data_IF_724112780032
#
_entry.id   IF_724112780032
#
_cell.length_a   1.000
_cell.length_b   1.000
_cell.length_c   1.000
_cell.angle_alpha   90.00
_cell.angle_beta   90.00
_cell.angle_gamma   90.00
#
_symmetry.space_group_name_H-M   'P 1'
#
loop_
_entity.id
_entity.type
_entity.pdbx_description
1 polymer ?
#
# COMPACT_ATOMS: atom_id res chain seq x y z
N UNK A 1 17.23 -0.48 2.62
CA UNK A 1 15.14 -0.54 2.57
C UNK A 1 15.28 -0.23 0.99
N UNK A 2 14.18 -0.76 0.12
CA UNK A 2 13.75 -0.47 -0.71
C UNK A 2 12.10 -0.02 -0.79
N UNK A 3 11.85 0.91 -0.84
CA UNK A 3 10.47 1.46 -1.20
C UNK A 3 9.25 1.51 -1.71
N UNK A 4 8.13 1.52 -1.88
CA UNK A 4 7.12 1.05 -2.92
C UNK A 4 7.20 2.19 -4.25
N UNK A 5 8.49 3.53 -4.39
CA UNK A 5 8.74 4.48 -5.05
C UNK A 5 9.94 4.09 -5.51
N UNK A 6 10.57 2.98 -4.98
CA UNK A 6 11.94 2.53 -5.57
C UNK A 6 13.03 3.06 -4.82
N UNK A 7 12.91 3.97 -4.36
CA UNK A 7 14.05 4.48 -3.71
C UNK A 7 14.82 3.98 -2.49
N UNK A 8 15.78 3.29 -2.47
CA UNK A 8 16.82 2.32 -2.20
C UNK A 8 17.74 3.56 -0.97
N UNK A 9 17.48 3.22 0.08
CA UNK A 9 17.99 3.59 1.43
C UNK A 9 19.04 2.33 2.27
N UNK A 10 20.59 2.66 1.26
CA UNK A 10 21.86 2.03 1.50
C UNK A 10 22.39 1.92 0.35
N UNK A 11 23.03 0.31 0.24
CA UNK A 11 24.04 0.08 -0.64
C UNK A 11 24.04 -1.71 -0.61
N UNK A 12 23.63 -2.10 -2.20
CA UNK A 12 24.08 -3.41 -2.67
C UNK A 12 24.92 -4.11 -2.79
N UNK A 13 25.87 -3.41 -3.17
CA UNK A 13 27.45 -3.90 -3.65
C UNK A 13 27.40 -3.66 -5.05
N UNK A 14 27.27 -2.61 -5.88
CA UNK A 14 26.83 -2.46 -7.23
C UNK A 14 26.55 -0.93 -7.45
N UNK A 15 27.04 0.04 -8.55
CA UNK A 15 26.23 0.79 -9.06
C UNK A 15 25.57 -0.04 -10.01
N UNK A 16 23.92 0.68 -10.31
CA UNK A 16 23.39 0.31 -11.65
C UNK A 16 22.58 -0.73 -11.77
N UNK A 17 23.18 -2.13 -12.33
CA UNK A 17 22.72 -3.28 -12.57
C UNK A 17 22.28 -4.04 -11.33
N UNK A 18 22.87 -4.73 -9.99
CA UNK A 18 22.26 -4.71 -9.17
C UNK A 18 21.03 -4.09 -8.44
N UNK A 19 21.53 -2.92 -8.20
CA UNK A 19 20.60 -1.76 -7.68
C UNK A 19 19.49 -1.93 -8.38
N UNK A 20 18.99 -2.23 -9.44
CA UNK A 20 18.33 -2.18 -10.65
C UNK A 20 17.17 -3.48 -10.00
N UNK A 21 17.97 -4.55 -10.27
CA UNK A 21 17.20 -5.86 -9.95
C UNK A 21 16.49 -6.06 -8.69
N UNK A 22 17.84 -4.96 -7.60
CA UNK A 22 16.40 -5.54 -6.35
C UNK A 22 15.84 -4.22 -6.01
N UNK A 23 15.59 -3.26 -7.01
CA UNK A 23 14.45 -3.02 -6.76
C UNK A 23 13.04 -2.79 -8.00
N UNK A 24 13.37 -3.98 -8.72
CA UNK A 24 11.92 -4.19 -9.31
C UNK A 24 11.85 -5.20 -8.46
N UNK A 25 12.56 -6.61 -7.93
CA UNK A 25 12.30 -7.32 -7.28
C UNK A 25 11.43 -7.31 -6.01
N UNK A 26 12.00 -6.60 -5.61
CA UNK A 26 11.48 -5.71 -4.00
C UNK A 26 10.36 -5.01 -4.58
N UNK A 27 9.75 -4.77 -5.43
CA UNK A 27 8.37 -3.68 -5.77
C UNK A 27 7.45 -5.64 -5.89
N UNK A 28 7.76 -6.45 -7.30
CA UNK A 28 6.90 -7.97 -6.59
C UNK A 28 6.72 -8.31 -5.64
N UNK A 29 7.88 -8.41 -4.42
CA UNK A 29 7.76 -8.72 -2.81
C UNK A 29 7.01 -7.97 -2.45
N UNK A 30 7.12 -6.73 -2.36
CA UNK A 30 6.04 -5.62 -1.71
C UNK A 30 4.31 -5.79 -2.47
N UNK A 31 3.73 -6.07 -3.60
CA UNK A 31 3.00 -6.47 -3.94
C UNK A 31 2.26 -7.71 -3.48
N UNK A 32 3.13 -8.86 -4.11
CA UNK A 32 2.67 -10.28 -3.21
C UNK A 32 2.57 -10.64 -1.66
N UNK A 33 3.48 -9.80 -1.11
CA UNK A 33 3.41 -9.76 0.32
C UNK A 33 4.67 -11.04 0.57
N UNK A 34 5.16 -11.61 -0.47
CA UNK A 34 5.80 -12.93 0.03
C UNK A 34 7.70 -12.67 -0.01
N UNK A 35 8.17 -13.21 0.94
CA UNK A 35 9.85 -12.70 0.78
C UNK A 35 10.23 -13.86 -0.35
N UNK A 36 11.84 -13.63 -0.82
CA UNK A 36 12.35 -13.58 -2.04
C UNK A 36 13.46 -13.37 -1.75
N UNK A 37 14.60 -14.63 -2.30
CA UNK A 37 15.89 -14.65 -2.22
C UNK A 37 15.96 -14.61 -3.98
N UNK A 38 17.29 -13.27 -4.13
CA UNK A 38 17.17 -13.11 -5.57
C UNK A 38 19.46 -13.78 -5.52
N UNK A 39 19.77 -13.86 -6.55
CA UNK A 39 20.77 -14.17 -6.99
C UNK A 39 21.35 -13.80 -8.27
N UNK A 40 22.68 -12.42 -8.09
CA UNK A 40 22.73 -11.70 -9.09
C UNK A 40 24.59 -12.81 -9.29
N UNK A 41 24.30 -12.68 -10.61
CA UNK A 41 26.07 -13.37 -11.04
C UNK A 41 25.64 -12.99 -13.06
N UNK A 42 26.97 -12.87 -13.16
CA UNK A 42 27.15 -13.06 -14.50
C UNK A 42 26.91 -14.13 -15.43
N UNK A 43 27.21 -15.33 -14.98
CA UNK A 43 26.63 -16.47 -15.27
C UNK A 43 25.44 -17.02 -14.49
N UNK A 44 24.05 -16.47 -14.60
CA UNK A 44 23.01 -16.88 -13.58
C UNK A 44 22.78 -18.54 -13.30
N UNK A 45 22.94 -19.21 -14.23
CA UNK A 45 22.91 -20.58 -14.05
C UNK A 45 23.60 -21.21 -13.29
N UNK A 46 24.90 -20.97 -12.75
CA UNK A 46 25.77 -21.60 -12.19
C UNK A 46 25.67 -21.06 -10.65
N UNK A 47 24.80 -20.63 -10.57
CA UNK A 47 24.12 -20.28 -8.81
C UNK A 47 22.66 -20.60 -8.94
N UNK A 48 21.89 -21.62 -10.31
CA UNK A 48 20.76 -21.26 -10.19
C UNK A 48 20.61 -22.81 -9.16
N UNK A 49 19.23 -22.21 -7.78
CA UNK A 49 19.15 -23.86 -7.02
C UNK A 49 17.72 -23.41 -6.06
N UNK A 50 16.85 -24.67 -5.80
CA UNK A 50 15.81 -24.16 -5.55
C UNK A 50 15.84 -23.47 -4.20
N UNK A 51 14.26 -22.39 -4.68
CA UNK A 51 14.19 -20.80 -3.46
C UNK A 51 15.18 -20.19 -3.56
N UNK A 52 16.33 -20.16 -5.03
CA UNK A 52 16.45 -18.43 -5.33
C UNK A 52 16.35 -19.02 -6.64
N UNK A 53 15.66 -17.45 -7.10
CA UNK A 53 15.46 -16.80 -8.32
C UNK A 53 17.16 -16.11 -8.95
N UNK A 54 17.48 -16.68 -9.65
CA UNK A 54 19.02 -15.87 -10.41
C UNK A 54 18.78 -15.21 -11.81
N UNK A 55 19.68 -13.81 -11.65
CA UNK A 55 19.15 -13.35 -12.54
C UNK A 55 20.70 -12.28 -12.80
N UNK A 56 20.60 -12.22 -14.36
CA UNK A 56 22.20 -11.82 -14.96
C UNK A 56 22.49 -10.64 -14.34
N UNK A 57 24.08 -10.57 -13.89
CA UNK A 57 25.17 -9.53 -13.50
C UNK A 57 25.68 -8.82 -14.80
N UNK A 58 25.23 -7.54 -15.64
CA UNK A 58 25.56 -7.45 -16.85
C UNK A 58 26.88 -6.76 -16.65
N UNK A 59 27.47 -6.13 -15.41
CA UNK A 59 28.47 -5.42 -15.14
C UNK A 59 29.98 -5.84 -14.84
N UNK A 60 30.81 -5.44 -15.34
CA UNK A 60 32.12 -5.66 -15.66
C UNK A 60 33.29 -6.34 -14.24
N UNK A 61 31.85 -6.26 -12.92
CA UNK A 61 32.74 -6.65 -11.65
C UNK A 61 32.85 -8.15 -11.43
N UNK A 62 32.15 -9.01 -11.96
CA UNK A 62 32.55 -10.31 -12.10
C UNK A 62 32.23 -11.21 -10.81
N UNK A 63 31.33 -10.55 -9.76
CA UNK A 63 30.65 -11.30 -8.64
C UNK A 63 29.94 -11.85 -8.65
N UNK A 64 29.42 -12.81 -7.62
CA UNK A 64 27.82 -12.77 -7.15
C UNK A 64 27.82 -11.99 -5.94
N UNK A 65 25.78 -12.03 -6.53
CA UNK A 65 25.71 -11.04 -5.06
C UNK A 65 24.33 -12.14 -5.11
N UNK A 66 23.80 -12.45 -3.59
CA UNK A 66 22.28 -12.85 -3.18
C UNK A 66 22.28 -12.07 -1.69
N UNK A 67 20.73 -11.78 -1.99
CA UNK A 67 20.52 -10.99 -1.70
C UNK A 67 18.50 -11.04 -1.06
N UNK A 68 18.44 -11.36 0.47
CA UNK A 68 16.94 -11.79 0.60
C UNK A 68 16.10 -10.59 0.57
N UNK A 69 15.18 -10.62 0.67
CA UNK A 69 14.05 -9.73 0.19
C UNK A 69 13.10 -9.81 0.97
N UNK A 70 12.75 -9.10 2.22
CA UNK A 70 11.51 -9.42 3.13
C UNK A 70 10.65 -8.00 3.09
N UNK A 71 9.16 -8.47 2.49
CA UNK A 71 8.63 -7.55 2.99
C UNK A 71 7.93 -6.88 4.43
N UNK A 72 8.15 -5.82 4.41
CA UNK A 72 8.27 -5.07 5.96
C UNK A 72 6.68 -4.17 5.62
N UNK A 73 5.64 -5.53 6.00
CA UNK A 73 4.26 -4.46 5.82
C UNK A 73 4.27 -3.55 7.16
N UNK A 74 3.85 -1.62 6.69
CA UNK A 74 3.06 -1.16 8.41
C UNK A 74 1.88 -1.85 8.39
N UNK A 75 2.14 -1.53 9.82
CA UNK A 75 0.74 -2.38 10.50
C UNK A 75 -0.95 -1.43 10.59
N UNK A 76 -1.80 -2.45 9.53
CA UNK A 76 -2.92 -1.62 9.12
C UNK A 76 -3.25 -0.80 9.97
N UNK A 77 -3.83 0.56 9.64
CA UNK A 77 -4.65 1.14 10.33
C UNK A 77 -6.11 0.86 10.57
N UNK A 78 -6.39 1.33 11.78
CA UNK A 78 -7.64 0.83 12.30
C UNK A 78 -8.39 2.06 13.28
N UNK A 79 -9.22 2.55 12.52
CA UNK A 79 -10.28 4.07 12.94
C UNK A 79 -11.28 3.13 14.09
N UNK A 80 -11.23 3.72 15.55
CA UNK A 80 -12.76 2.81 15.99
C UNK A 80 -13.27 4.34 16.83
N UNK A 81 -14.25 4.51 16.12
CA UNK A 81 -15.05 5.48 16.45
C UNK A 81 -16.20 5.23 17.67
N UNK A 82 -15.50 5.86 19.11
CA UNK A 82 -17.30 5.84 20.53
C UNK A 82 -16.24 5.38 21.21
N UNK A 83 -16.58 5.12 22.63
CA UNK A 83 -16.64 4.90 24.02
C UNK A 83 -17.17 3.83 24.18
N UNK A 84 -18.12 3.12 23.68
CA UNK A 84 -18.51 2.43 24.13
C UNK A 84 -17.83 1.08 24.04
N UNK A 85 -19.15 0.60 25.12
CA UNK A 85 -17.72 -1.13 25.75
C UNK A 85 -17.34 -1.75 24.21
N UNK A 86 -18.48 -1.87 23.40
CA UNK A 86 -18.15 -2.54 22.39
C UNK A 86 -16.78 -2.03 21.55
N UNK A 87 -16.72 -0.56 21.39
CA UNK A 87 -15.76 0.07 21.27
C UNK A 87 -14.53 -0.31 21.46
N UNK A 88 -14.33 -0.28 22.86
CA UNK A 88 -13.00 -0.61 23.74
C UNK A 88 -12.60 -2.07 23.42
N UNK A 89 -13.83 -2.95 23.32
CA UNK A 89 -13.65 -4.41 23.26
C UNK A 89 -12.86 -4.70 22.04
N UNK A 90 -13.36 -4.08 20.90
CA UNK A 90 -12.47 -3.73 19.80
C UNK A 90 -11.01 -3.39 19.57
N UNK A 91 -10.92 -2.33 20.37
CA UNK A 91 -9.76 -1.74 20.56
C UNK A 91 -8.62 -2.88 21.21
N UNK A 92 -8.95 -3.24 22.07
CA UNK A 92 -8.08 -4.20 22.62
C UNK A 92 -7.80 -5.74 22.09
N UNK A 93 -9.04 -5.81 21.33
CA UNK A 93 -8.52 -7.41 20.12
C UNK A 93 -7.93 -6.84 18.87
N UNK A 94 -8.01 -5.66 18.66
CA UNK A 94 -7.40 -5.44 17.08
C UNK A 94 -5.94 -5.29 17.27
N UNK A 95 -5.37 -4.73 18.75
CA UNK A 95 -3.50 -4.62 18.65
C UNK A 95 -3.10 -6.08 18.50
N UNK A 96 -4.04 -6.97 18.69
CA UNK A 96 -3.49 -8.70 19.28
C UNK A 96 -3.57 -9.13 17.50
N UNK A 97 -4.23 -8.77 16.68
CA UNK A 97 -4.44 -8.75 15.22
C UNK A 97 -3.44 -7.99 13.93
N UNK A 98 -2.65 -6.99 15.21
CA UNK A 98 -1.89 -6.61 14.27
C UNK A 98 -2.17 -4.65 13.83
N UNK A 99 -3.14 -4.21 14.04
CA UNK A 99 -3.98 -2.87 13.47
C UNK A 99 -2.91 -1.87 14.67
N UNK A 100 -2.25 -1.25 14.03
CA UNK A 100 -2.27 0.51 15.14
C UNK A 100 -3.77 0.99 14.60
N UNK A 101 -4.01 1.30 16.09
CA UNK A 101 -5.53 1.45 16.42
C UNK A 101 -5.76 3.20 17.17
N UNK A 102 -6.35 4.20 15.85
CA UNK A 102 -6.71 5.38 16.69
C UNK A 102 -8.11 5.24 16.98
N UNK A 103 -8.42 6.04 18.44
CA UNK A 103 -9.82 5.85 18.77
C UNK A 103 -10.27 7.44 18.63
N UNK A 104 -11.22 7.13 17.97
CA UNK A 104 -12.33 8.72 18.40
C UNK A 104 -13.09 8.86 19.27
N UNK A 105 -12.93 9.90 20.86
CA UNK A 105 -13.68 9.67 21.95
C UNK A 105 -13.47 10.94 22.53
N UNK A 106 -14.75 12.07 22.64
CA UNK A 106 -14.95 13.13 22.68
C UNK A 106 -14.71 13.21 24.86
N UNK A 107 -14.73 11.90 25.38
CA UNK A 107 -15.03 11.68 26.47
C UNK A 107 -13.78 11.85 27.35
N UNK A 108 -13.50 11.75 28.07
CA UNK A 108 -11.99 11.40 29.10
C UNK A 108 -12.15 10.05 29.73
N UNK A 109 -12.85 8.97 28.32
CA UNK A 109 -12.57 7.69 28.37
C UNK A 109 -11.11 7.07 28.38
N UNK A 110 -10.62 6.28 29.26
CA UNK A 110 -9.32 5.73 28.99
C UNK A 110 -9.36 4.65 28.09
N UNK A 111 -8.46 4.66 27.00
CA UNK A 111 -8.20 3.80 25.94
C UNK A 111 -6.86 3.24 26.13
N UNK A 112 -6.17 2.84 26.73
CA UNK A 112 -4.83 2.37 27.10
C UNK A 112 -4.16 0.95 25.88
N UNK A 113 -5.07 0.38 25.36
CA UNK A 113 -4.40 -0.22 24.59
C UNK A 113 -4.56 0.40 23.11
N UNK A 114 -5.19 1.76 22.94
CA UNK A 114 -5.24 2.22 21.72
C UNK A 114 -3.92 2.83 22.04
N UNK A 115 -3.20 3.20 20.16
CA UNK A 115 -1.97 4.06 19.85
C UNK A 115 -1.89 5.39 19.89
N UNK A 116 -3.04 6.09 19.41
CA UNK A 116 -3.53 7.40 19.52
C UNK A 116 -5.06 7.78 20.11
N UNK A 117 -5.29 8.72 20.78
CA UNK A 117 -6.84 8.86 21.07
C UNK A 117 -7.22 10.07 20.66
N UNK A 118 -8.04 10.54 19.66
CA UNK A 118 -8.58 11.88 19.20
C UNK A 118 -9.75 12.52 19.95
N UNK A 119 -9.54 13.47 20.84
CA UNK A 119 -10.68 13.62 21.80
C UNK A 119 -11.57 14.87 20.79
N UNK A 120 -12.09 14.30 20.02
CA UNK A 120 -13.04 15.34 18.43
C UNK A 120 -14.16 14.45 18.37
N UNK A 121 -15.21 15.21 17.73
CA UNK A 121 -16.30 14.50 17.40
C UNK A 121 -16.75 15.34 15.80
N UNK A 122 -15.56 16.02 15.52
CA UNK A 122 -15.41 16.77 13.70
C UNK A 122 -15.21 15.95 13.13
N UNK A 123 -15.93 15.48 12.19
CA UNK A 123 -14.77 14.55 11.54
C UNK A 123 -13.78 15.33 10.34
N UNK A 124 -14.08 16.54 10.18
CA UNK A 124 -13.19 16.94 9.50
C UNK A 124 -11.69 17.24 10.25
N UNK A 125 -11.46 17.29 11.32
CA UNK A 125 -10.55 17.50 12.57
C UNK A 125 -9.63 15.99 12.40
N UNK A 126 -10.81 14.95 12.29
CA UNK A 126 -10.45 13.73 12.35
C UNK A 126 -9.78 13.22 10.47
N UNK A 127 -10.04 14.15 9.84
CA UNK A 127 -8.80 13.94 8.65
C UNK A 127 -8.26 14.48 8.65
N UNK A 128 -7.58 15.52 9.03
CA UNK A 128 -6.95 16.22 8.71
C UNK A 128 -5.86 15.65 9.90
N UNK A 129 -6.22 15.53 11.02
CA UNK A 129 -5.00 14.72 11.74
C UNK A 129 -4.49 13.09 11.13
N UNK A 130 -5.55 12.60 10.30
CA UNK A 130 -5.24 11.13 9.94
C UNK A 130 -4.93 11.13 7.93
N UNK A 131 -3.86 10.98 7.73
CA UNK A 131 -3.74 10.79 6.69
C UNK A 131 -4.61 9.93 5.85
N UNK A 132 -5.10 9.16 5.93
CA UNK A 132 -5.56 7.59 5.89
C UNK A 132 -6.06 6.83 6.68
N UNK A 133 -6.92 5.75 7.12
CA UNK A 133 -7.21 4.65 7.39
C UNK A 133 -7.54 3.53 6.68
N UNK A 134 -7.19 2.17 7.11
CA UNK A 134 -7.28 0.92 6.24
C UNK A 134 -8.44 0.57 5.92
N UNK A 135 -9.24 0.46 7.98
CA UNK A 135 -10.46 -0.27 8.10
C UNK A 135 -11.11 1.07 9.73
N UNK A 136 -12.18 1.33 9.55
CA UNK A 136 -13.01 1.97 10.62
C UNK A 136 -14.04 0.96 11.16
N UNK A 137 -14.44 1.12 12.67
CA UNK A 137 -15.34 0.60 13.25
C UNK A 137 -16.14 1.59 14.05
N UNK A 138 -17.23 1.65 13.94
CA UNK A 138 -18.51 3.20 14.70
C UNK A 138 -19.09 2.10 14.79
N UNK A 139 -18.46 2.70 16.43
CA UNK A 139 -19.60 2.21 17.93
C UNK A 139 -19.70 3.36 18.91
N UNK A 140 -20.58 4.14 18.39
CA UNK A 140 -20.57 5.61 19.39
C UNK A 140 -21.84 5.53 20.16
N UNK A 141 -22.79 4.77 19.64
CA UNK A 141 -24.33 4.23 20.09
C UNK A 141 -25.18 5.42 19.62
N UNK A 142 -24.71 5.72 18.18
CA UNK A 142 -25.81 7.07 18.02
C UNK A 142 -25.02 8.46 18.43
N UNK A 143 -24.31 8.80 18.94
CA UNK A 143 -23.73 9.85 19.17
C UNK A 143 -23.05 10.92 17.98
N UNK A 144 -22.32 10.55 17.39
CA UNK A 144 -21.81 10.58 16.29
C UNK A 144 -21.12 9.75 15.31
N UNK A 145 -22.06 8.94 15.45
CA UNK A 145 -22.07 7.65 14.24
C UNK A 145 -21.77 7.96 12.44
N UNK A 146 -22.85 9.36 12.07
CA UNK A 146 -22.69 9.84 11.08
C UNK A 146 -21.59 9.81 10.90
N UNK A 147 -20.66 11.32 11.41
CA UNK A 147 -19.42 12.05 11.39
C UNK A 147 -18.28 10.91 11.59
N UNK A 148 -18.61 9.68 12.44
CA UNK A 148 -17.24 8.85 11.99
C UNK A 148 -17.24 7.94 10.98
N UNK A 149 -18.82 7.69 9.77
CA UNK A 149 -18.69 7.18 8.85
C UNK A 149 -18.21 8.09 7.56
N UNK A 150 -18.26 9.56 7.87
CA UNK A 150 -17.86 10.15 6.77
C UNK A 150 -16.17 10.78 6.95
N UNK A 151 -15.90 10.40 8.28
CA UNK A 151 -14.30 10.64 8.14
C UNK A 151 -13.47 8.84 7.71
N UNK A 152 -14.20 7.89 7.93
CA UNK A 152 -14.03 6.93 7.45
C UNK A 152 -13.85 6.84 5.70
N UNK A 153 -15.10 7.71 5.24
CA UNK A 153 -15.30 7.08 3.26
C UNK A 153 -13.72 8.41 2.92
N UNK A 154 -13.87 9.20 3.68
CA UNK A 154 -13.17 10.61 3.15
C UNK A 154 -11.48 9.96 3.42
N UNK A 155 -11.26 9.18 4.79
CA UNK A 155 -9.82 8.80 5.01
C UNK A 155 -9.64 7.27 4.27
N UNK A 156 -10.42 6.80 2.92
CA UNK A 156 -10.57 6.04 2.18
C UNK A 156 -10.45 4.49 2.55
N UNK A 157 -11.16 4.03 3.83
CA UNK A 157 -11.15 3.17 4.46
C UNK A 157 -11.95 1.97 3.60
N UNK A 158 -10.96 0.85 3.28
CA UNK A 158 -11.83 -0.30 2.73
C UNK A 158 -12.83 -1.55 3.26
N UNK A 159 -12.37 -1.15 4.66
CA UNK A 159 -13.80 -1.65 5.49
C UNK A 159 -14.03 -0.63 6.49
N UNK A 160 -15.71 -0.17 6.53
CA UNK A 160 -16.38 0.83 7.27
C UNK A 160 -17.54 -0.05 7.98
N UNK A 161 -17.32 -0.73 9.30
CA UNK A 161 -18.20 -1.37 9.86
C UNK A 161 -18.93 -0.17 11.05
N UNK A 162 -20.45 -0.70 10.63
CA UNK A 162 -21.18 0.22 11.66
C UNK A 162 -22.17 -0.57 12.49
N UNK A 163 -21.51 -0.62 13.88
CA UNK A 163 -22.36 -1.15 15.21
C UNK A 163 -23.65 -0.72 15.42
N UNK A 164 -24.71 -1.31 14.65
CA UNK A 164 -25.94 -0.45 14.52
C UNK A 164 -27.48 -1.72 14.66
N UNK A 165 -28.70 -1.33 15.00
CA UNK A 165 -29.19 -2.25 14.23
C UNK A 165 -29.55 -1.72 12.72
N UNK A 166 -29.94 -2.59 11.93
CA UNK A 166 -30.31 -2.34 10.05
C UNK A 166 -31.24 -0.91 10.14
N UNK A 167 -32.75 -0.67 11.09
CA UNK A 167 -33.20 0.52 10.87
C UNK A 167 -32.25 1.63 11.47
N UNK A 168 -31.22 1.58 12.59
CA UNK A 168 -30.67 2.74 12.75
C UNK A 168 -29.25 3.07 11.54
N UNK A 169 -28.59 1.93 11.07
CA UNK A 169 -28.24 2.00 9.89
C UNK A 169 -28.46 3.28 8.91
N UNK A 170 -29.64 2.43 8.59
CA UNK A 170 -30.07 4.04 7.10
C UNK A 170 -30.25 5.16 7.35
N UNK A 171 -30.91 5.63 8.51
CA UNK A 171 -30.75 6.67 9.18
C UNK A 171 -28.97 7.56 9.44
N UNK A 172 -28.48 6.80 9.83
CA UNK A 172 -26.97 7.13 10.12
C UNK A 172 -26.37 7.48 9.03
N UNK A 173 -26.33 6.54 7.89
CA UNK A 173 -25.92 6.23 6.35
C UNK A 173 -26.77 7.40 5.83
N UNK A 174 -28.02 7.91 6.12
CA UNK A 174 -28.29 9.48 5.26
C UNK A 174 -27.38 10.52 5.99
N UNK A 175 -27.28 10.38 6.52
CA UNK A 175 -27.02 11.83 7.73
C UNK A 175 -25.23 11.65 7.15
N UNK A 176 -24.39 10.68 6.77
CA UNK A 176 -23.18 10.59 6.36
C UNK A 176 -23.42 10.92 5.40
N UNK A 177 -24.12 10.58 4.37
CA UNK A 177 -24.12 10.64 3.19
C UNK A 177 -24.45 12.78 2.61
N UNK A 178 -25.31 13.22 3.51
CA UNK A 178 -25.47 14.40 3.51
C UNK A 178 -24.12 15.20 3.88
N UNK A 179 -23.53 14.84 5.07
CA UNK A 179 -22.22 15.19 5.01
C UNK A 179 -21.25 15.13 4.20
N UNK A 180 -21.13 14.28 3.58
CA UNK A 180 -19.94 14.04 2.52
C UNK A 180 -20.72 14.67 1.01
N UNK A 181 -21.59 15.37 0.95
CA UNK A 181 -22.34 15.76 -0.56
C UNK A 181 -22.68 14.40 -1.36
N UNK A 182 -22.94 13.08 -0.97
CA UNK A 182 -22.82 12.02 -1.65
C UNK A 182 -24.18 11.37 -1.50
N UNK A 183 -24.50 10.49 -2.67
CA UNK A 183 -25.59 9.61 -2.59
C UNK A 183 -25.74 9.00 -1.51
N UNK A 184 -26.67 8.66 -0.56
CA UNK A 184 -27.01 7.15 0.44
C UNK A 184 -26.90 6.60 -0.01
N UNK A 185 -26.99 5.74 -1.47
CA UNK A 185 -26.47 4.68 -1.88
C UNK A 185 -25.23 3.72 -1.95
N UNK A 186 -24.65 5.42 -2.51
CA UNK A 186 -23.23 5.37 -2.72
C UNK A 186 -22.75 4.72 -1.18
N UNK A 187 -22.49 5.76 -0.42
CA UNK A 187 -22.48 5.82 0.94
C UNK A 187 -22.77 4.32 1.87
N UNK A 188 -24.14 3.75 1.61
CA UNK A 188 -24.42 2.43 1.96
C UNK A 188 -23.73 0.95 1.47
N UNK A 189 -23.45 1.14 0.02
CA UNK A 189 -22.28 0.41 -0.26
C UNK A 189 -20.93 0.18 0.42
N UNK A 190 -20.65 0.97 0.45
CA UNK A 190 -19.24 1.44 1.28
C UNK A 190 -19.27 1.04 2.98
N UNK A 191 -21.05 0.80 3.88
CA UNK A 191 -20.84 0.51 5.07
C UNK A 191 -21.39 -0.46 5.10
N UNK A 192 -20.79 -1.73 5.97
CA UNK A 192 -21.59 -2.87 6.64
C UNK A 192 -22.04 -2.80 7.87
N UNK A 193 -23.38 -3.06 7.98
CA UNK A 193 -23.99 -3.18 9.15
C UNK A 193 -25.20 -3.95 8.91
N UNK A 194 -25.74 -4.78 10.05
CA UNK A 194 -24.54 -4.59 11.54
C UNK A 194 -23.14 -5.10 11.22
N UNK A 195 -22.43 -4.55 12.04
CA UNK A 195 -21.14 -5.24 11.49
C UNK A 195 -20.63 -5.84 12.95
N UNK A 196 -19.66 -7.01 12.08
CA UNK A 196 -19.46 -8.62 12.43
C UNK A 196 -20.30 -9.77 11.72
N UNK A 197 -19.52 -10.90 12.01
CA UNK A 197 -19.87 -11.76 11.39
C UNK A 197 -21.39 -12.38 12.33
N UNK A 198 -22.25 -13.30 11.58
CA UNK A 198 -23.59 -13.24 12.72
C UNK A 198 -22.84 -14.50 13.51
N UNK A 199 -22.57 -14.64 14.22
CA UNK A 199 -22.52 -16.01 15.63
C UNK A 199 -23.44 -15.43 16.58
N UNK A 200 -24.34 -15.08 16.64
CA UNK A 200 -25.13 -15.02 17.51
C UNK A 200 -24.71 -13.99 18.83
N UNK A 201 -24.10 -13.57 18.86
CA UNK A 201 -23.36 -12.36 19.88
C UNK A 201 -24.31 -11.69 20.12
N UNK A 202 -24.27 -12.08 21.54
CA UNK A 202 -25.57 -10.93 22.85
C UNK A 202 -24.60 -10.22 23.71
N UNK A 203 -23.72 -10.43 24.00
CA UNK A 203 -22.56 -9.57 25.29
C UNK A 203 -21.79 -8.37 24.34
N UNK A 204 -21.18 -7.27 25.09
CA UNK A 204 -20.67 -6.39 24.21
C UNK A 204 -19.02 -7.05 24.10
N UNK A 205 -18.41 -7.83 24.43
CA UNK A 205 -17.61 -8.58 23.90
C UNK A 205 -17.58 -10.06 23.15
N UNK A 206 -18.31 -9.96 22.63
CA UNK A 206 -19.07 -11.09 21.86
C UNK A 206 -19.40 -10.62 20.26
N UNK A 207 -19.69 -9.62 20.55
CA UNK A 207 -20.12 -8.65 19.29
C UNK A 207 -18.56 -7.64 18.93
N UNK A 208 -17.60 -7.68 19.79
CA UNK A 208 -16.27 -7.09 19.57
C UNK A 208 -15.46 -8.63 19.02
N UNK A 209 -15.85 -9.63 19.38
CA UNK A 209 -15.28 -10.98 18.56
C UNK A 209 -15.58 -10.84 16.94
N UNK A 210 -17.16 -10.93 17.06
CA UNK A 210 -17.73 -11.33 15.71
C UNK A 210 -17.08 -9.72 14.85
N UNK A 211 -17.41 -8.79 14.86
CA UNK A 211 -16.73 -7.48 14.37
C UNK A 211 -14.90 -7.96 14.29
N UNK A 212 -14.14 -7.90 14.97
CA UNK A 212 -12.76 -8.52 14.89
C UNK A 212 -12.53 -9.87 13.86
N UNK A 213 -13.20 -10.44 13.80
CA UNK A 213 -13.18 -11.58 12.68
C UNK A 213 -13.99 -11.66 11.60
N UNK A 214 -14.47 -10.69 11.10
CA UNK A 214 -15.22 -9.73 9.74
C UNK A 214 -14.12 -9.04 9.18
N UNK A 215 -12.99 -8.16 10.40
CA UNK A 215 -12.12 -7.50 9.83
C UNK A 215 -10.95 -8.38 9.49
N UNK A 216 -10.74 -9.76 10.03
CA UNK A 216 -9.87 -11.00 9.62
C UNK A 216 -10.51 -11.38 8.29
N UNK A 217 -11.42 -11.66 7.72
CA UNK A 217 -12.32 -11.58 6.90
C UNK A 217 -12.31 -11.12 5.40
N UNK A 218 -11.96 -10.15 5.39
CA UNK A 218 -12.07 -8.55 4.81
C UNK A 218 -10.50 -8.09 4.74
N UNK A 219 -9.68 -8.74 5.38
CA UNK A 219 -7.84 -8.46 5.41
C UNK A 219 -7.50 -8.32 4.01
N UNK A 220 -8.16 -8.43 2.82
CA UNK A 220 -7.16 -8.41 1.56
C UNK A 220 -7.82 -6.84 1.28
N UNK A 221 -8.97 -6.74 1.85
CA UNK A 221 -9.70 -5.12 0.97
C UNK A 221 -8.85 -3.86 1.86
N UNK A 222 -8.68 -4.18 3.25
CA UNK A 222 -7.94 -3.41 4.48
C UNK A 222 -7.06 -3.49 3.78
N UNK A 223 -5.42 -4.66 3.21
CA UNK A 223 -4.56 -4.18 3.03
C UNK A 223 -4.41 -3.28 1.65
N UNK A 224 -4.97 -3.82 0.54
CA UNK A 224 -5.31 -3.04 -0.74
C UNK A 224 -5.17 -1.24 -0.85
N UNK A 225 -5.79 -0.82 0.64
CA UNK A 225 -6.32 0.64 0.91
C UNK A 225 -4.66 1.14 1.14
N UNK A 226 -3.70 0.72 1.17
CA UNK A 226 -2.09 0.80 1.75
C UNK A 226 -1.38 0.85 0.45
N UNK A 227 -1.59 -0.30 -0.51
CA UNK A 227 -0.96 -0.42 -1.43
C UNK A 227 -0.90 0.73 -2.91
N UNK A 228 -2.32 1.66 -2.50
CA UNK A 228 -2.61 2.24 -3.78
C UNK A 228 -2.10 3.64 -3.34
N UNK A 229 -1.92 3.93 -1.81
CA UNK A 229 -1.84 5.30 -1.46
C UNK A 229 -0.42 5.37 -1.59
N UNK A 230 1.08 4.98 -2.30
CA UNK A 230 2.03 5.55 -3.15
C UNK A 230 1.96 6.25 -4.66
N UNK A 231 0.97 5.73 -5.10
CA UNK A 231 0.54 6.84 -6.34
C UNK A 231 0.27 8.04 -5.97
N UNK A 232 0.60 8.96 -5.28
CA UNK A 232 0.15 10.47 -5.62
C UNK A 232 0.60 10.74 -7.04
N UNK A 233 -1.32 11.27 -7.02
CA UNK A 233 -1.61 11.68 -8.30
C UNK A 233 -1.14 13.15 -8.39
N UNK A 234 0.40 13.42 -8.89
CA UNK A 234 1.31 14.71 -9.23
C UNK A 234 0.62 14.88 -10.04
N UNK A 235 -0.52 15.41 -10.14
CA UNK A 235 -1.39 16.80 -10.82
C UNK A 235 -1.57 17.71 -10.25
N UNK A 236 -0.62 18.06 -9.91
CA UNK A 236 -0.96 20.05 -9.99
C UNK A 236 0.74 20.56 -9.46
N UNK A 237 1.53 20.38 -10.05
CA UNK A 237 2.67 21.33 -10.48
C UNK A 237 3.29 21.56 -11.51
N UNK A 238 2.64 22.64 -12.40
CA UNK A 238 2.88 23.40 -13.25
C UNK A 238 3.83 23.05 -13.93
N UNK A 239 4.57 22.42 -14.90
CA UNK A 239 5.78 22.39 -15.25
C UNK A 239 5.18 22.88 -17.17
N UNK A 240 5.14 23.68 -17.51
CA UNK A 240 5.12 24.04 -18.91
C UNK A 240 6.46 23.61 -19.56
N UNK A 241 6.60 22.33 -20.48
CA UNK A 241 7.36 22.09 -21.18
C UNK A 241 7.50 20.47 -21.44
N UNK A 242 7.20 20.25 -23.13
CA UNK A 242 7.82 19.78 -23.98
C UNK A 242 7.14 17.46 -23.30
N UNK A 243 6.76 17.19 -24.47
CA UNK A 243 6.77 15.92 -24.78
C UNK A 243 8.10 14.84 -24.09
N UNK A 244 8.58 14.53 -22.81
CA UNK A 244 9.23 13.72 -22.69
C UNK A 244 8.85 12.42 -23.14
N UNK A 245 8.93 11.44 -24.37
CA UNK A 245 9.09 10.47 -24.39
C UNK A 245 10.03 9.76 -23.30
N UNK A 246 9.78 8.71 -22.84
CA UNK A 246 10.65 8.10 -21.95
C UNK A 246 10.94 6.52 -22.48
N UNK A 247 12.81 7.05 -22.61
CA UNK A 247 13.29 5.65 -23.28
C UNK A 247 13.48 4.60 -22.74
N UNK A 248 13.34 3.45 -23.26
CA UNK A 248 13.62 2.13 -21.87
C UNK A 248 14.62 1.45 -22.81
N UNK A 249 15.82 1.30 -21.89
CA UNK A 249 17.18 0.70 -22.04
C UNK A 249 16.49 -0.79 -22.39
N UNK A 250 16.75 -1.08 -23.64
CA UNK A 250 16.52 -2.52 -24.53
C UNK A 250 16.95 -3.62 -23.89
N UNK A 251 18.35 -3.62 -22.89
CA UNK A 251 19.24 -5.03 -22.68
C UNK A 251 19.09 -4.77 -20.81
N UNK A 252 18.08 -3.98 -20.52
CA UNK A 252 17.76 -4.16 -18.53
C UNK A 252 16.41 -3.76 -18.70
N UNK A 253 15.67 -3.23 -19.30
CA UNK A 253 14.21 -2.38 -19.16
C UNK A 253 14.57 -1.28 -17.98
N UNK A 254 15.46 -0.67 -18.20
CA UNK A 254 15.75 0.55 -17.19
C UNK A 254 14.81 1.78 -18.29
N UNK A 255 14.13 2.65 -17.37
CA UNK A 255 13.51 4.24 -18.12
C UNK A 255 15.05 4.91 -17.93
N UNK A 256 15.49 5.43 -19.16
CA UNK A 256 16.39 6.13 -19.50
C UNK A 256 15.91 7.48 -20.09
N UNK A 257 16.22 8.77 -18.76
CA UNK A 257 15.91 10.24 -19.38
C UNK A 257 17.35 10.19 -20.85
N UNK A 258 17.02 10.63 -22.03
CA UNK A 258 18.19 10.63 -22.98
C UNK A 258 19.05 12.18 -22.61
N UNK A 259 19.19 13.21 -21.83
CA UNK A 259 19.76 13.79 -21.74
C UNK A 259 21.14 13.37 -20.33
N UNK A 260 20.15 12.19 -19.63
CA UNK A 260 21.23 11.79 -18.59
C UNK A 260 21.61 10.95 -18.71
N UNK A 261 21.84 9.82 -20.19
CA UNK A 261 22.12 8.54 -20.41
C UNK A 261 23.64 8.46 -20.12
N UNK A 262 24.23 7.10 -19.78
CA UNK A 262 25.28 6.89 -19.48
C UNK A 262 25.71 6.88 -20.71
N UNK A 263 25.38 6.10 -21.68
CA UNK A 263 25.40 4.84 -23.25
C UNK A 263 24.55 5.71 -24.43
N UNK A 264 24.94 5.75 -25.27
CA UNK A 264 24.09 5.99 -26.79
C UNK A 264 24.37 5.05 -27.71
N UNK A 265 23.71 4.40 -28.36
CA UNK A 265 24.51 3.43 -29.66
C UNK A 265 23.33 3.62 -30.64
N UNK A 266 23.66 3.73 -32.01
CA UNK A 266 22.69 4.05 -33.40
C UNK A 266 22.54 2.44 -33.98
N UNK A 267 21.46 1.86 -34.28
CA UNK A 267 21.16 0.64 -34.63
C UNK A 267 19.86 0.69 -35.83
N UNK A 268 20.22 0.42 -36.75
CA UNK A 268 19.40 0.66 -38.44
C UNK A 268 18.56 1.90 -38.08
N UNK A 269 19.01 2.69 -37.43
CA UNK A 269 19.18 4.60 -37.86
C UNK A 269 17.92 4.89 -37.02
N UNK A 270 18.00 4.31 -35.52
CA UNK A 270 17.35 4.51 -34.65
C UNK A 270 18.31 5.00 -33.11
N UNK A 271 18.55 5.79 -32.40
CA UNK A 271 18.79 5.93 -31.44
C UNK A 271 18.61 5.02 -30.56
N UNK A 272 19.51 4.33 -29.43
CA UNK A 272 19.10 3.85 -28.20
C UNK A 272 19.78 4.31 -27.38
N UNK A 273 19.12 4.42 -26.23
CA UNK A 273 19.40 4.98 -25.00
C UNK A 273 19.93 4.52 -23.65
N UNK A 274 20.96 4.20 -23.00
CA UNK A 274 21.56 3.05 -22.02
C UNK A 274 21.60 3.36 -20.73
N UNK A 275 21.55 3.33 -19.67
CA UNK A 275 21.56 3.35 -17.99
C UNK A 275 23.06 3.03 -17.89
N UNK A 276 24.13 2.34 -18.83
CA UNK A 276 25.51 2.10 -18.39
C UNK A 276 25.77 1.91 -19.94
N UNK A 277 27.35 1.74 -19.98
CA UNK A 277 28.19 2.10 -20.97
C UNK A 277 28.34 0.24 -21.25
N UNK A 278 28.04 -0.85 -19.74
CA UNK A 278 27.86 -2.54 -20.74
C UNK A 278 26.71 -2.13 -21.13
N UNK A 279 25.73 -2.20 -21.03
CA UNK A 279 24.28 -2.15 -21.56
C UNK A 279 24.17 -2.08 -22.97
N UNK A 280 24.95 -0.98 -23.63
CA UNK A 280 25.20 -0.49 -24.82
C UNK A 280 26.21 -1.17 -25.71
N UNK A 281 27.17 -1.94 -24.66
CA UNK A 281 28.10 -3.23 -25.35
C UNK A 281 27.36 -4.06 -25.80
N UNK A 282 26.56 -4.43 -24.54
CA UNK A 282 26.06 -5.94 -24.79
C UNK A 282 24.69 -5.42 -26.06
N UNK A 283 24.20 -4.66 -26.23
CA UNK A 283 23.17 -4.21 -27.33
C UNK A 283 24.01 -4.01 -28.73
N UNK A 284 25.08 -3.62 -28.79
CA UNK A 284 25.97 -3.49 -29.54
C UNK A 284 26.38 -4.94 -30.11
N UNK A 285 26.33 -6.07 -29.31
CA UNK A 285 27.09 -7.46 -29.80
C UNK A 285 26.07 -8.47 -30.12
N UNK A 286 25.13 -8.21 -29.49
CA UNK A 286 23.89 -8.62 -30.34
C UNK A 286 22.32 -7.92 -30.65
N UNK A 287 22.42 -7.31 -31.26
CA UNK A 287 21.11 -6.21 -30.83
C UNK A 287 19.85 -6.41 -31.34
N UNK A 288 20.04 -7.52 -32.22
CA UNK A 288 18.46 -8.65 -32.89
C UNK A 288 18.23 -9.39 -31.67
N UNK A 289 18.76 -9.75 -30.52
CA UNK A 289 17.82 -10.92 -29.28
C UNK A 289 17.35 -9.48 -28.45
N UNK A 290 17.84 -8.16 -28.30
CA UNK A 290 17.17 -7.23 -27.14
C UNK A 290 16.19 -6.50 -27.96
N UNK A 291 15.88 -6.27 -29.01
CA UNK A 291 14.92 -5.80 -29.92
C UNK A 291 13.44 -6.77 -29.88
N UNK A 292 13.56 -7.74 -29.49
CA UNK A 292 12.21 -8.32 -29.78
C UNK A 292 12.09 -9.14 -31.20
N UNK A 293 11.87 -10.00 -31.90
CA UNK A 293 11.68 -10.13 -33.34
C UNK A 293 10.00 -10.03 -33.10
N UNK A 294 10.12 -8.71 -34.31
CA UNK A 294 9.11 -8.62 -34.41
C UNK A 294 8.37 -8.98 -35.14
#
# INVERSE_FOLDING_TARGET
VVTADGILAGWVGGVGCAETAVVRESRTVLETGEPKLIGLAPEPETIERPGLEAFPLTCHSGGTIEVFLEPVATPPRLLVVGGSEIAKAVVRGAGDLGFRVTVVDPSDGSHPEADEVLATTDYREIVDELESSNAAVVASVGEFDARGIAAAVELGAGYVGLVASRRRAEEVVERAADLLGAGPDDVEALVRSPAGIDVGAETPAEIAVSVLAELVAEREAIRSVGAGAGAHDDREAGATGTDDEAFVDPVCGMTVDPEAAAATAEYDGETYYFCCEGCADTFLAEPEEHLGAA
#
